data_IF_581949089855
#
_entry.id   IF_581949089855
#
_cell.length_a   1.000
_cell.length_b   1.000
_cell.length_c   1.000
_cell.angle_alpha   90.00
_cell.angle_beta   90.00
_cell.angle_gamma   90.00
#
_symmetry.space_group_name_H-M   'P 1'
#
loop_
_entity.id
_entity.type
_entity.pdbx_description
1 polymer ?
#
# COMPACT_ATOMS: atom_id res chain seq x y z
N UNK A 1 -7.86 -40.79 24.61
CA UNK A 1 -8.37 -40.01 23.25
C UNK A 1 -6.85 -39.34 23.12
N UNK A 2 -5.33 -39.80 23.21
CA UNK A 2 -4.72 -39.26 22.94
C UNK A 2 -4.47 -38.05 21.67
N UNK A 3 -5.02 -36.81 21.82
CA UNK A 3 -4.91 -35.91 20.41
C UNK A 3 -3.19 -35.62 19.91
N UNK A 4 -3.33 -36.43 18.76
CA UNK A 4 -2.14 -36.34 17.90
C UNK A 4 -1.35 -35.25 17.86
N UNK A 5 -0.70 -34.61 18.93
CA UNK A 5 -0.23 -33.29 18.75
C UNK A 5 0.28 -33.21 17.16
N UNK A 6 -0.45 -31.93 16.70
CA UNK A 6 -0.06 -31.79 15.21
C UNK A 6 1.08 -31.29 15.14
N UNK A 7 1.86 -31.46 14.46
CA UNK A 7 3.63 -32.29 14.51
C UNK A 7 4.13 -30.38 14.44
N UNK A 8 3.39 -29.59 13.53
CA UNK A 8 3.55 -28.16 12.75
C UNK A 8 3.58 -27.44 14.06
N UNK A 9 2.64 -27.70 14.98
CA UNK A 9 2.50 -26.95 16.10
C UNK A 9 4.08 -26.56 17.28
N UNK A 10 4.98 -27.43 17.19
CA UNK A 10 6.35 -28.09 17.83
C UNK A 10 7.24 -27.55 16.99
N UNK A 11 7.23 -26.84 15.46
CA UNK A 11 7.75 -26.21 14.78
C UNK A 11 8.22 -24.97 14.98
N UNK A 12 9.16 -24.59 15.18
CA UNK A 12 9.34 -22.85 15.89
C UNK A 12 9.15 -21.99 14.01
N UNK A 13 9.76 -22.76 13.30
CA UNK A 13 9.63 -22.02 11.75
C UNK A 13 8.65 -21.95 11.42
N UNK A 14 7.28 -22.92 11.07
CA UNK A 14 6.03 -23.09 10.99
C UNK A 14 5.46 -21.89 11.81
N UNK A 15 5.72 -22.58 12.67
CA UNK A 15 4.66 -21.05 13.61
C UNK A 15 4.98 -19.79 13.49
N UNK A 16 6.43 -19.69 13.31
CA UNK A 16 6.67 -17.83 12.46
C UNK A 16 6.29 -17.72 11.55
N UNK A 17 6.39 -18.49 10.17
CA UNK A 17 5.89 -18.33 9.12
C UNK A 17 3.80 -18.23 9.15
N UNK A 18 3.62 -18.74 9.93
CA UNK A 18 1.91 -18.67 10.32
C UNK A 18 2.06 -16.87 11.29
N UNK A 19 2.49 -16.93 12.10
CA UNK A 19 2.38 -15.70 13.38
C UNK A 19 2.76 -14.16 12.11
N UNK A 20 3.83 -14.59 11.10
CA UNK A 20 3.85 -13.79 9.62
C UNK A 20 2.17 -13.39 8.91
N UNK A 21 1.97 -14.18 8.59
CA UNK A 21 0.53 -15.14 7.57
C UNK A 21 -0.29 -14.29 8.49
N UNK A 22 -0.93 -14.63 9.54
CA UNK A 22 -1.90 -13.99 10.48
C UNK A 22 -1.57 -12.13 10.38
N UNK A 23 -0.29 -11.59 10.33
CA UNK A 23 -0.11 -10.28 10.60
C UNK A 23 -0.73 -9.51 9.55
N UNK A 24 0.14 -10.63 8.04
CA UNK A 24 -0.15 -9.91 6.74
C UNK A 24 -1.72 -9.77 6.48
N UNK A 25 -2.51 -11.01 6.71
CA UNK A 25 -3.31 -11.43 6.57
C UNK A 25 -4.55 -10.11 7.26
N UNK A 26 -4.42 -10.20 8.58
CA UNK A 26 -5.39 -8.61 9.13
C UNK A 26 -5.05 -7.72 8.45
N UNK A 27 -4.19 -6.74 8.18
CA UNK A 27 -3.49 -5.53 7.64
C UNK A 27 -4.51 -5.38 6.17
N UNK A 28 -4.35 -6.43 5.30
CA UNK A 28 -4.92 -7.06 3.85
C UNK A 28 -5.77 -6.94 3.82
N UNK A 29 -6.84 -7.64 5.11
CA UNK A 29 -8.32 -7.27 5.43
C UNK A 29 -9.17 -5.94 6.00
N UNK A 30 -7.77 -5.45 6.84
CA UNK A 30 -8.49 -3.77 7.09
C UNK A 30 -8.30 -3.10 6.03
N UNK A 31 -7.34 -2.85 4.71
CA UNK A 31 -7.12 -2.64 3.50
C UNK A 31 -8.31 -3.18 2.86
N UNK A 32 -8.37 -3.90 2.59
CA UNK A 32 -9.87 -4.47 1.98
C UNK A 32 -11.18 -3.43 2.47
N UNK A 33 -11.31 -3.43 3.61
CA UNK A 33 -12.44 -2.49 3.65
C UNK A 33 -12.77 -1.51 3.68
N UNK A 34 -11.39 -0.97 3.77
CA UNK A 34 -11.26 0.70 3.27
C UNK A 34 -12.01 0.76 2.58
N UNK A 35 -10.91 -0.16 1.04
CA UNK A 35 -11.26 -0.33 -0.21
C UNK A 35 -12.72 -0.18 -0.73
N UNK A 36 -13.50 -1.52 0.29
CA UNK A 36 -14.90 -1.76 -0.41
C UNK A 36 -15.98 -0.63 0.24
N UNK A 37 -15.73 0.11 0.98
CA UNK A 37 -16.69 1.17 1.16
C UNK A 37 -17.76 2.12 0.68
N UNK A 38 -18.72 1.99 0.81
CA UNK A 38 -19.54 2.65 -0.38
C UNK A 38 -19.15 4.23 -0.71
N UNK A 39 -19.13 4.51 -1.70
CA UNK A 39 -19.09 6.06 -1.87
C UNK A 39 -17.39 6.82 -1.78
N UNK A 40 -17.15 5.35 -1.87
CA UNK A 40 -15.20 6.50 -1.78
C UNK A 40 -15.08 7.15 -3.30
N UNK A 41 -14.35 8.09 -2.73
CA UNK A 41 -13.54 9.31 -3.96
C UNK A 41 -12.37 8.13 -4.01
N UNK A 42 -12.14 8.52 -5.22
CA UNK A 42 -10.87 7.90 -5.97
C UNK A 42 -9.49 8.78 -5.13
N UNK A 43 -9.50 9.68 -4.60
CA UNK A 43 -8.71 10.22 -3.93
C UNK A 43 -8.53 9.80 -2.91
N UNK A 44 -9.36 9.31 -2.26
CA UNK A 44 -9.71 8.52 -0.26
C UNK A 44 -9.21 7.09 -0.57
N UNK A 45 -9.31 6.19 -2.08
CA UNK A 45 -8.77 5.20 -2.24
C UNK A 45 -7.08 5.14 -2.45
N UNK A 46 -7.18 5.95 -3.36
CA UNK A 46 -5.49 6.16 -3.22
C UNK A 46 -4.70 6.95 -2.14
N UNK A 47 -5.25 7.29 -1.50
CA UNK A 47 -4.66 7.92 -0.05
C UNK A 47 -4.70 6.40 1.20
N UNK A 48 -5.65 5.46 0.91
CA UNK A 48 -5.67 4.47 1.60
C UNK A 48 -4.80 3.62 1.47
N UNK A 49 -4.64 3.65 -0.25
CA UNK A 49 -3.49 2.70 -0.82
C UNK A 49 -2.06 3.05 -1.07
N UNK A 50 -1.54 4.04 -1.28
CA UNK A 50 -0.61 4.90 -0.63
C UNK A 50 0.26 4.77 0.89
N UNK A 51 -0.74 5.51 1.99
CA UNK A 51 -0.65 4.47 3.47
C UNK A 51 -0.45 3.10 3.58
N UNK A 52 -1.25 2.50 3.36
CA UNK A 52 -0.96 0.69 3.28
C UNK A 52 0.37 0.50 2.38
N UNK A 53 0.87 1.50 1.12
CA UNK A 53 2.48 0.66 0.79
C UNK A 53 3.40 1.31 1.68
N UNK A 54 3.29 2.23 2.31
CA UNK A 54 4.45 3.58 3.05
C UNK A 54 4.30 2.34 4.31
N UNK A 55 3.33 1.70 5.21
CA UNK A 55 3.34 0.63 6.15
C UNK A 55 4.16 -0.43 5.51
N UNK A 56 4.02 -1.41 4.38
CA UNK A 56 4.58 -2.03 4.01
C UNK A 56 6.24 -1.97 3.88
N UNK A 57 6.57 -0.91 3.03
CA UNK A 57 8.06 -0.45 3.25
C UNK A 57 8.67 -0.39 4.57
N UNK A 58 8.17 0.05 5.32
CA UNK A 58 8.27 0.38 6.96
C UNK A 58 9.17 -1.13 7.44
N UNK A 59 7.86 -1.78 7.15
CA UNK A 59 7.81 -2.93 7.30
C UNK A 59 8.98 -4.25 7.22
N UNK A 60 8.99 -3.99 5.95
CA UNK A 60 10.56 -4.53 4.51
C UNK A 60 11.57 -4.33 5.61
N UNK A 61 12.10 -2.49 5.98
CA UNK A 61 13.26 -2.45 6.39
C UNK A 61 13.05 -2.88 7.79
N UNK A 62 11.88 -2.90 8.81
CA UNK A 62 12.30 -3.28 10.10
C UNK A 62 12.52 -4.99 10.04
N UNK A 63 12.03 -5.46 9.46
CA UNK A 63 12.47 -7.12 8.88
C UNK A 63 13.84 -7.44 8.97
N UNK A 64 14.10 -6.40 7.91
CA UNK A 64 15.56 -6.74 7.07
C UNK A 64 16.86 -6.14 8.31
N UNK A 65 16.34 -5.69 9.74
CA UNK A 65 17.13 -5.46 10.82
C UNK A 65 16.36 -6.15 12.04
N UNK A 66 15.99 -7.69 11.20
CA UNK A 66 15.22 -8.56 12.39
C UNK A 66 14.67 -7.80 13.54
N UNK A 67 13.82 -6.68 13.43
CA UNK A 67 13.15 -6.04 14.24
C UNK A 67 11.65 -6.20 14.63
N UNK A 68 11.06 -6.93 15.39
CA UNK A 68 9.57 -7.14 15.29
C UNK A 68 8.95 -6.45 16.17
N UNK A 69 9.08 -5.45 17.02
CA UNK A 69 8.48 -4.78 18.04
C UNK A 69 6.95 -4.59 17.81
N UNK A 70 6.62 -4.24 16.30
CA UNK A 70 5.36 -3.79 15.94
C UNK A 70 4.33 -4.95 15.68
N UNK A 71 5.20 -6.37 15.74
CA UNK A 71 4.24 -7.94 15.44
C UNK A 71 4.22 -8.47 16.54
N UNK A 72 3.27 -8.07 17.67
CA UNK A 72 3.20 -9.18 19.23
C UNK A 72 3.46 -10.34 18.51
N UNK A 73 2.63 -11.03 18.07
CA UNK A 73 2.29 -12.33 17.36
C UNK A 73 3.23 -12.50 16.80
N UNK A 74 4.17 -11.96 16.11
CA UNK A 74 5.51 -12.69 15.44
C UNK A 74 6.51 -12.66 16.70
N UNK A 75 6.72 -11.23 17.08
CA UNK A 75 7.87 -11.65 18.16
C UNK A 75 7.83 -12.41 19.29
N UNK A 76 6.62 -12.84 19.75
CA UNK A 76 6.28 -13.99 20.68
C UNK A 76 6.74 -15.34 19.91
N UNK A 77 6.92 -15.14 18.87
CA UNK A 77 7.62 -16.48 18.14
C UNK A 77 9.41 -16.56 18.29
N UNK A 78 9.72 -15.20 18.51
CA UNK A 78 11.02 -15.36 18.60
C UNK A 78 12.01 -15.89 16.96
N UNK A 79 10.88 -15.41 16.15
CA UNK A 79 12.28 -15.66 15.08
C UNK A 79 13.76 -15.32 14.97
N UNK A 80 14.36 -16.64 14.45
CA UNK A 80 15.73 -16.59 14.29
C UNK A 80 16.35 -15.46 13.04
N UNK A 81 15.52 -15.10 12.08
CA UNK A 81 15.54 -14.59 11.31
C UNK A 81 14.32 -14.24 10.55
N UNK A 82 14.35 -12.84 10.10
CA UNK A 82 13.03 -12.37 9.10
C UNK A 82 13.25 -11.73 7.66
N UNK A 83 14.05 -12.17 7.37
CA UNK A 83 14.53 -11.50 5.88
C UNK A 83 13.96 -12.10 5.28
N UNK A 84 13.10 -13.29 4.82
CA UNK A 84 12.46 -14.12 4.11
C UNK A 84 10.97 -13.27 4.16
N UNK A 85 10.70 -12.59 5.37
CA UNK A 85 9.41 -12.01 5.25
C UNK A 85 9.45 -10.60 4.72
N UNK A 86 10.78 -10.16 4.89
CA UNK A 86 10.92 -8.73 4.49
C UNK A 86 10.70 -8.85 2.88
N UNK A 87 11.41 -10.15 2.28
CA UNK A 87 11.23 -10.74 0.73
C UNK A 87 9.68 -10.54 0.58
N UNK A 88 8.92 -11.00 1.14
CA UNK A 88 7.14 -11.37 0.95
C UNK A 88 6.81 -9.74 1.24
N UNK A 89 7.27 -9.04 2.11
CA UNK A 89 6.61 -7.86 1.83
C UNK A 89 7.12 -6.71 0.43
N UNK A 90 8.12 -7.23 -0.33
CA UNK A 90 8.88 -6.95 -1.02
C UNK A 90 8.01 -7.18 -2.38
N UNK A 91 7.78 -8.06 -2.41
CA UNK A 91 6.60 -9.12 -3.46
C UNK A 91 5.50 -8.40 -3.35
N UNK A 92 4.73 -7.79 -2.01
CA UNK A 92 3.47 -7.67 -1.71
C UNK A 92 3.32 -5.97 -2.68
N UNK A 93 4.72 -5.23 -1.97
CA UNK A 93 4.76 -3.98 -2.83
C UNK A 93 4.70 -3.68 -4.12
N UNK A 94 4.94 -4.84 -4.78
CA UNK A 94 5.36 -4.92 -6.56
C UNK A 94 4.23 -5.24 -6.69
N UNK A 95 3.05 -6.13 -6.04
CA UNK A 95 1.63 -6.49 -6.59
C UNK A 95 1.01 -5.65 -6.71
N UNK A 96 1.47 -4.74 -5.30
CA UNK A 96 0.35 -4.12 -4.72
C UNK A 96 0.78 -2.56 -6.14
N UNK A 97 1.61 -1.94 -6.37
CA UNK A 97 2.07 -1.19 -7.06
C UNK A 97 1.63 -1.66 -8.73
N UNK A 98 1.75 -2.84 -9.47
CA UNK A 98 1.20 -2.61 -10.53
C UNK A 98 -0.28 -2.95 -10.46
N UNK A 99 -1.35 -3.15 -9.82
CA UNK A 99 -2.65 -3.45 -9.86
C UNK A 99 -2.94 -2.15 -9.25
N UNK A 100 -2.74 -0.79 -8.92
CA UNK A 100 -2.57 0.23 -9.11
C UNK A 100 -2.58 1.20 -10.03
N UNK A 101 -1.76 0.88 -11.13
CA UNK A 101 -0.80 1.62 -12.42
C UNK A 101 -2.21 2.50 -13.29
N UNK A 102 -3.21 1.89 -13.30
CA UNK A 102 -4.33 2.75 -14.08
C UNK A 102 -4.89 3.26 -12.85
N UNK A 103 -5.17 3.09 -11.80
CA UNK A 103 -5.92 4.06 -10.80
C UNK A 103 -4.65 5.30 -10.74
N UNK A 104 -3.65 5.23 -10.95
CA UNK A 104 -2.30 6.17 -10.52
C UNK A 104 -2.55 7.14 -11.85
N UNK A 105 -2.38 6.95 -12.93
CA UNK A 105 -2.97 7.65 -14.20
C UNK A 105 -4.01 7.88 -14.33
N UNK A 106 -5.66 7.72 -13.69
CA UNK A 106 -6.61 8.38 -13.78
C UNK A 106 -6.58 9.61 -12.54
N UNK A 107 -5.59 9.09 -11.34
CA UNK A 107 -5.53 10.61 -10.04
C UNK A 107 -4.93 11.70 -11.23
N UNK A 108 -3.30 11.44 -11.72
CA UNK A 108 -3.23 12.36 -12.75
C UNK A 108 -3.85 13.30 -13.31
N UNK A 109 -5.06 12.88 -13.96
CA UNK A 109 -6.03 13.30 -14.40
C UNK A 109 -7.39 14.33 -13.76
N UNK A 110 -7.30 14.29 -12.67
CA UNK A 110 -7.78 14.45 -11.39
C UNK A 110 -7.26 15.43 -11.34
N UNK A 111 -6.20 15.50 -10.55
CA UNK A 111 -5.19 16.32 -10.16
C UNK A 111 -5.00 17.69 -10.99
N UNK A 112 -5.08 17.33 -12.05
CA UNK A 112 -5.44 18.76 -13.37
C UNK A 112 -6.44 19.33 -13.18
N UNK A 113 -7.68 18.56 -13.02
CA UNK A 113 -9.11 18.93 -12.98
C UNK A 113 -9.27 19.70 -11.45
N UNK A 114 -8.44 19.07 -10.84
CA UNK A 114 -8.87 19.99 -9.29
C UNK A 114 -7.89 20.83 -8.77
N UNK A 115 -6.61 21.12 -9.37
CA UNK A 115 -5.40 22.35 -9.52
C UNK A 115 -5.20 22.25 -10.87
N UNK A 116 -6.39 23.26 -11.73
CA UNK A 116 -5.83 23.45 -13.27
C UNK A 116 -4.80 24.56 -13.58
N UNK A 117 -4.94 26.13 -12.66
CA UNK A 117 -4.14 26.63 -12.31
C UNK A 117 -2.75 26.96 -11.88
N UNK A 118 -2.49 25.97 -11.19
CA UNK A 118 -0.84 25.15 -10.48
C UNK A 118 -0.43 24.21 -11.17
N UNK A 119 -0.61 23.39 -12.08
CA UNK A 119 -0.30 22.65 -12.69
C UNK A 119 0.82 22.53 -13.90
N UNK A 120 1.97 22.34 -14.02
CA UNK A 120 2.93 22.52 -14.91
C UNK A 120 2.27 21.63 -16.25
N UNK A 121 2.46 23.17 -17.13
CA UNK A 121 1.72 22.64 -18.63
C UNK A 121 2.56 21.40 -19.09
N UNK A 122 3.79 20.94 -19.15
CA UNK A 122 4.89 20.47 -19.65
C UNK A 122 4.64 18.82 -19.19
N UNK A 123 3.99 18.73 -17.17
CA UNK A 123 3.31 17.44 -17.14
C UNK A 123 1.66 17.14 -17.34
N UNK A 124 1.12 17.91 -18.45
CA UNK A 124 -0.24 17.46 -19.02
C UNK A 124 -0.16 16.90 -20.28
N UNK A 125 -0.64 15.64 -20.12
CA UNK A 125 -0.84 15.16 -21.40
C UNK A 125 -1.15 15.97 -22.80
N UNK A 126 -0.32 15.98 -23.97
CA UNK A 126 -0.57 17.09 -24.93
C UNK A 126 -2.18 16.90 -25.37
N UNK A 127 -2.82 16.49 -25.53
CA UNK A 127 -4.39 16.80 -25.71
C UNK A 127 -5.32 17.62 -24.82
N UNK A 128 -4.88 18.11 -23.71
CA UNK A 128 -4.97 18.90 -22.56
C UNK A 128 -4.02 19.87 -22.79
N UNK A 129 -2.99 20.26 -22.85
CA UNK A 129 -2.16 21.77 -22.64
C UNK A 129 -2.71 22.80 -23.61
N UNK A 130 -2.74 22.47 -24.50
CA UNK A 130 -3.91 23.92 -24.88
C UNK A 130 -4.69 24.29 -24.38
N UNK A 131 -6.02 23.40 -23.56
CA UNK A 131 -6.87 23.73 -22.89
C UNK A 131 -6.49 24.07 -21.52
N UNK A 132 -5.11 23.94 -20.77
CA UNK A 132 -4.90 23.86 -19.55
C UNK A 132 -4.23 25.56 -19.65
N UNK A 133 -3.43 25.45 -20.81
CA UNK A 133 -2.75 27.03 -20.85
C UNK A 133 -3.93 28.16 -21.09
N UNK A 134 -5.14 27.62 -22.17
CA UNK A 134 -5.96 28.67 -21.93
C UNK A 134 -6.79 29.16 -20.87
N UNK A 135 -7.38 28.08 -19.94
CA UNK A 135 -7.43 28.09 -18.49
C UNK A 135 -6.30 29.05 -17.95
N UNK A 136 -5.32 28.50 -17.54
CA UNK A 136 -4.29 29.41 -17.20
C UNK A 136 -3.93 30.76 -17.74
N UNK A 137 -4.12 31.05 -18.67
CA UNK A 137 -3.92 32.46 -18.95
C UNK A 137 -5.51 33.40 -18.40
N UNK A 138 -6.31 32.93 -18.43
CA UNK A 138 -7.87 33.69 -18.28
C UNK A 138 -7.61 34.56 -16.74
N UNK A 139 -7.74 35.62 -16.55
CA UNK A 139 -7.28 35.95 -15.03
C UNK A 139 -8.55 36.00 -14.58
N UNK A 140 -9.85 36.15 -15.80
CA UNK A 140 -11.34 36.49 -14.50
C UNK A 140 -11.40 35.31 -13.99
N UNK A 141 -10.92 33.81 -14.30
CA UNK A 141 -10.96 32.58 -13.63
C UNK A 141 -9.65 32.07 -12.07
N UNK A 142 -8.79 33.22 -12.53
CA UNK A 142 -8.10 33.16 -11.34
C UNK A 142 -8.30 33.91 -9.89
N UNK A 143 -9.42 35.04 -9.81
CA UNK A 143 -9.62 35.41 -9.15
C UNK A 143 -10.72 35.08 -8.04
#
# INVERSE_FOLDING_TARGET
MERDSVRELNDSKWLCDLAFMVVITKYLSELNVKLQGPNQLLSSLLSNMKSFEAKLRRWKVQLERNNTVHYPTLEEQKPSRTLEYAGECAKLIEALNERLKDMKSKQMKLDIVATPFNVEVADVPDNLQNKIFQLQSDDELKS
#
